data_IF_875763810399
#
_entry.id   IF_875763810399
#
_cell.length_a   1.000
_cell.length_b   1.000
_cell.length_c   1.000
_cell.angle_alpha   90.00
_cell.angle_beta   90.00
_cell.angle_gamma   90.00
#
_symmetry.space_group_name_H-M   'P 1'
#
loop_
_entity.id
_entity.type
_entity.pdbx_description
1 polymer ?
#
# COMPACT_ATOMS: atom_id res chain seq x y z
N UNK A 1 -118.56 47.02 52.26
CA UNK A 1 -117.46 46.42 53.14
C UNK A 1 -117.00 45.58 52.55
N UNK A 2 -115.54 45.39 52.74
CA UNK A 2 -114.19 44.38 52.62
C UNK A 2 -114.66 42.79 52.07
N UNK A 3 -113.62 42.14 51.23
CA UNK A 3 -112.51 41.65 51.34
C UNK A 3 -111.53 40.92 50.54
N UNK A 4 -110.97 40.81 49.19
CA UNK A 4 -109.82 39.59 49.00
C UNK A 4 -109.89 38.15 49.04
N UNK A 5 -109.56 37.86 47.32
CA UNK A 5 -108.76 36.83 47.56
C UNK A 5 -108.06 36.86 46.28
N UNK A 6 -106.63 36.97 46.56
CA UNK A 6 -105.17 37.01 45.57
C UNK A 6 -104.48 35.64 45.64
N UNK A 7 -104.05 35.21 44.25
CA UNK A 7 -102.70 34.53 44.57
C UNK A 7 -102.50 33.19 44.14
N UNK A 8 -102.30 32.50 43.04
CA UNK A 8 -101.45 31.21 42.92
C UNK A 8 -101.53 30.91 41.37
N UNK A 9 -100.06 31.59 40.55
CA UNK A 9 -99.83 30.88 39.16
C UNK A 9 -98.21 32.14 39.30
N UNK A 10 -97.61 31.65 39.59
CA UNK A 10 -96.38 32.05 39.49
C UNK A 10 -95.27 31.21 39.93
N UNK A 11 -95.22 29.91 39.58
CA UNK A 11 -94.48 28.72 40.37
C UNK A 11 -93.47 27.74 38.91
N UNK A 12 -93.99 27.33 37.99
CA UNK A 12 -93.71 26.30 36.96
C UNK A 12 -92.92 27.52 35.78
N UNK A 13 -92.42 28.64 35.84
CA UNK A 13 -91.85 28.78 34.32
C UNK A 13 -90.09 28.72 34.73
N UNK A 14 -90.24 27.93 35.56
CA UNK A 14 -88.28 27.83 35.82
C UNK A 14 -88.15 26.20 35.14
N UNK A 15 -89.07 25.18 35.26
CA UNK A 15 -89.19 24.25 34.33
C UNK A 15 -88.96 24.14 32.78
N UNK A 16 -89.64 24.64 32.66
CA UNK A 16 -89.69 24.63 31.21
C UNK A 16 -88.87 25.55 30.37
N UNK A 17 -87.85 26.49 30.84
CA UNK A 17 -86.97 26.69 30.59
C UNK A 17 -85.43 26.50 30.71
N UNK A 18 -85.63 25.71 31.49
CA UNK A 18 -84.44 24.80 31.91
C UNK A 18 -84.63 23.36 30.80
N UNK A 19 -85.51 22.82 30.42
CA UNK A 19 -86.49 22.09 29.40
C UNK A 19 -85.73 22.49 28.33
N UNK A 20 -86.20 23.91 27.88
CA UNK A 20 -85.85 24.31 26.45
C UNK A 20 -84.01 24.38 26.34
N UNK A 21 -84.03 24.96 27.43
CA UNK A 21 -82.08 25.00 27.55
C UNK A 21 -81.23 23.68 27.19
N UNK A 22 -82.07 22.83 28.01
CA UNK A 22 -80.77 21.51 27.81
C UNK A 22 -81.37 21.19 26.45
N UNK A 23 -82.64 21.02 25.57
CA UNK A 23 -83.14 20.47 24.39
C UNK A 23 -82.06 21.39 23.08
N UNK A 24 -81.66 22.79 23.60
CA UNK A 24 -80.69 23.94 22.76
C UNK A 24 -79.46 23.43 22.62
N UNK A 25 -79.17 23.10 23.73
CA UNK A 25 -77.60 22.77 23.91
C UNK A 25 -77.17 21.35 23.60
N UNK A 26 -78.18 20.35 23.54
CA UNK A 26 -78.22 19.14 22.73
C UNK A 26 -78.16 18.93 21.18
N UNK A 27 -79.12 19.94 20.65
CA UNK A 27 -78.84 20.22 19.37
C UNK A 27 -77.90 20.63 18.90
N UNK A 28 -77.41 22.19 19.87
CA UNK A 28 -75.80 22.24 19.27
C UNK A 28 -74.91 21.85 19.56
N UNK A 29 -74.80 20.52 20.01
CA UNK A 29 -74.00 19.63 20.37
C UNK A 29 -74.11 18.59 19.53
N UNK A 30 -74.99 18.38 19.00
CA UNK A 30 -75.17 17.45 17.65
C UNK A 30 -74.66 17.36 16.72
N UNK A 31 -75.09 19.00 16.60
CA UNK A 31 -74.86 20.08 15.22
C UNK A 31 -73.01 19.80 15.20
N UNK A 32 -72.44 20.39 15.99
CA UNK A 32 -70.98 19.95 16.23
C UNK A 32 -70.36 19.27 16.59
N UNK A 33 -70.73 18.05 16.87
CA UNK A 33 -70.16 16.42 16.69
C UNK A 33 -70.23 15.98 15.51
N UNK A 34 -71.91 16.41 14.67
CA UNK A 34 -71.92 16.13 13.27
C UNK A 34 -70.71 16.35 12.11
N UNK A 35 -70.94 17.98 12.41
CA UNK A 35 -69.94 18.43 11.78
C UNK A 35 -68.15 18.24 12.04
N UNK A 36 -67.93 17.54 13.13
CA UNK A 36 -66.60 17.20 13.47
C UNK A 36 -66.51 15.97 12.97
N UNK A 37 -67.46 14.93 12.80
CA UNK A 37 -67.58 13.61 12.29
C UNK A 37 -67.71 13.86 10.76
N UNK A 38 -68.09 14.65 9.83
CA UNK A 38 -68.30 14.91 8.69
C UNK A 38 -66.74 15.29 7.72
N UNK A 39 -66.24 16.19 8.76
CA UNK A 39 -65.00 17.12 8.86
C UNK A 39 -63.85 15.78 8.31
N UNK A 40 -63.86 15.06 9.59
CA UNK A 40 -63.14 13.53 9.69
C UNK A 40 -63.31 12.81 8.40
N UNK A 41 -64.60 12.89 7.82
CA UNK A 41 -64.74 11.78 6.72
C UNK A 41 -64.71 12.31 5.44
N UNK A 42 -64.60 13.55 4.94
CA UNK A 42 -64.55 14.31 4.13
C UNK A 42 -62.69 14.88 3.96
N UNK A 43 -62.21 13.90 4.89
CA UNK A 43 -60.73 14.15 4.65
C UNK A 43 -60.39 13.06 3.55
N UNK A 44 -59.99 13.54 2.34
CA UNK A 44 -59.40 12.94 1.32
C UNK A 44 -59.11 11.57 1.56
N UNK A 45 -59.02 10.80 0.97
CA UNK A 45 -57.86 9.32 0.84
C UNK A 45 -56.23 10.06 0.74
N UNK A 46 -56.38 10.94 -0.21
CA UNK A 46 -54.92 11.33 -0.27
C UNK A 46 -54.55 12.91 1.03
N UNK A 47 -55.65 13.09 2.16
CA UNK A 47 -55.23 13.59 3.04
C UNK A 47 -54.50 12.78 3.94
N UNK A 48 -55.60 11.38 3.95
CA UNK A 48 -55.02 10.45 5.29
C UNK A 48 -53.90 9.68 4.79
N UNK A 49 -53.62 9.84 3.45
CA UNK A 49 -52.38 9.17 3.44
C UNK A 49 -51.40 10.06 3.25
N UNK A 50 -50.94 11.58 3.18
CA UNK A 50 -50.53 12.49 3.22
C UNK A 50 -49.88 12.24 4.89
N UNK A 51 -50.79 12.48 5.47
CA UNK A 51 -50.80 12.63 7.11
C UNK A 51 -49.83 11.37 7.60
N UNK A 52 -49.79 10.31 6.99
CA UNK A 52 -49.46 8.52 7.19
C UNK A 52 -47.41 9.02 6.58
N UNK A 53 -47.05 9.75 5.67
CA UNK A 53 -45.89 9.84 5.09
C UNK A 53 -45.30 10.82 6.42
N UNK A 54 -44.18 10.63 6.78
CA UNK A 54 -43.55 10.83 7.92
C UNK A 54 -41.91 10.68 7.56
N UNK A 55 -41.53 11.86 6.79
CA UNK A 55 -40.15 12.02 6.26
C UNK A 55 -39.30 12.84 6.64
N UNK A 56 -38.07 12.49 7.16
CA UNK A 56 -37.05 13.85 7.83
C UNK A 56 -35.66 13.37 6.64
N UNK A 57 -34.90 14.51 6.74
CA UNK A 57 -33.56 14.24 6.34
C UNK A 57 -32.37 14.51 7.17
N UNK A 58 -32.08 13.11 7.72
CA UNK A 58 -31.43 12.84 9.08
C UNK A 58 -30.00 13.47 8.76
N UNK A 59 -28.94 13.76 8.18
CA UNK A 59 -28.04 13.96 7.08
C UNK A 59 -28.14 14.49 5.78
N UNK A 60 -27.08 15.75 6.09
CA UNK A 60 -26.92 15.62 4.50
C UNK A 60 -24.95 16.25 4.53
N UNK A 61 -24.31 15.35 4.08
CA UNK A 61 -22.82 15.72 4.09
C UNK A 61 -22.35 15.89 2.38
N UNK A 62 -21.23 16.21 1.69
CA UNK A 62 -20.18 16.64 0.94
C UNK A 62 -19.78 15.43 0.62
N UNK A 63 -19.40 14.94 -0.15
CA UNK A 63 -18.38 13.69 -0.55
C UNK A 63 -16.86 14.37 -0.24
N UNK A 64 -16.63 14.27 0.89
CA UNK A 64 -15.15 14.76 1.35
C UNK A 64 -14.28 13.74 1.18
N UNK A 65 -13.12 13.73 0.91
CA UNK A 65 -12.00 12.57 0.73
C UNK A 65 -11.73 12.16 1.86
N UNK A 66 -11.61 10.95 1.73
CA UNK A 66 -10.91 10.28 3.39
C UNK A 66 -10.18 10.77 4.02
N UNK A 67 -9.98 10.50 4.93
CA UNK A 67 -8.40 10.89 5.73
C UNK A 67 -7.12 10.11 5.13
N UNK A 68 -5.94 10.50 5.26
CA UNK A 68 -4.79 9.89 4.61
C UNK A 68 -5.06 8.48 5.22
N UNK A 69 -4.19 7.58 4.19
CA UNK A 69 -3.77 6.20 4.86
C UNK A 69 -2.44 6.37 4.77
N UNK A 70 -1.81 5.60 5.67
CA UNK A 70 -0.16 6.15 5.91
C UNK A 70 0.90 4.90 5.67
N UNK A 71 2.05 4.95 5.45
CA UNK A 71 2.26 2.79 5.37
C UNK A 71 2.29 2.72 7.09
N UNK A 72 2.12 1.06 6.94
CA UNK A 72 1.45 -0.07 7.74
C UNK A 72 3.09 -0.20 8.15
N UNK A 73 4.16 0.14 7.82
CA UNK A 73 5.19 -0.49 7.60
C UNK A 73 6.60 -0.08 7.01
N UNK A 74 7.69 -0.26 7.73
CA UNK A 74 8.90 0.74 7.00
C UNK A 74 8.96 0.50 5.40
N UNK A 75 9.31 1.41 4.96
CA UNK A 75 9.19 1.65 3.41
C UNK A 75 10.94 0.68 2.72
N UNK A 76 10.49 0.02 2.09
CA UNK A 76 11.79 -0.98 1.38
C UNK A 76 12.74 -0.11 0.38
N UNK A 77 13.55 -0.34 0.86
CA UNK A 77 14.68 0.52 0.48
C UNK A 77 15.30 -0.26 -0.57
N UNK A 78 14.89 -0.10 -2.20
CA UNK A 78 15.52 -1.02 -3.53
C UNK A 78 16.83 -0.65 -3.63
N UNK A 79 16.95 0.52 -3.78
CA UNK A 79 18.35 1.20 -4.18
C UNK A 79 18.38 2.32 -3.43
N UNK A 80 19.51 2.86 -2.48
CA UNK A 80 19.88 3.75 -1.97
C UNK A 80 19.80 3.41 -0.09
N UNK A 81 19.72 3.87 0.76
CA UNK A 81 20.13 4.25 1.89
C UNK A 81 19.13 4.65 2.90
N UNK A 82 18.11 4.77 3.71
CA UNK A 82 17.94 4.48 5.07
C UNK A 82 18.72 5.08 5.91
N UNK A 83 19.09 6.64 6.52
CA UNK A 83 20.10 6.88 7.28
C UNK A 83 19.99 7.81 8.20
N UNK A 84 18.40 7.66 8.55
CA UNK A 84 17.50 8.42 10.05
C UNK A 84 15.81 8.44 10.27
N UNK A 85 15.63 8.14 11.27
CA UNK A 85 13.99 7.92 11.27
C UNK A 85 13.74 6.87 10.84
N UNK A 86 11.87 7.07 11.07
CA UNK A 86 11.46 5.63 10.63
C UNK A 86 10.08 6.07 10.16
N UNK A 87 9.04 5.18 9.33
CA UNK A 87 8.05 5.27 8.95
C UNK A 87 6.31 6.17 10.13
N UNK A 88 7.04 5.80 10.76
CA UNK A 88 5.80 6.84 12.02
C UNK A 88 6.33 8.01 11.83
N UNK A 89 7.47 8.72 11.59
CA UNK A 89 8.05 9.68 11.38
C UNK A 89 7.23 10.93 9.92
N UNK A 90 6.88 10.02 9.29
CA UNK A 90 6.02 10.25 7.91
C UNK A 90 4.21 10.23 7.70
N UNK A 91 3.97 9.72 9.26
CA UNK A 91 2.34 9.74 9.02
C UNK A 91 1.58 11.01 9.06
N UNK A 92 2.31 11.83 9.92
CA UNK A 92 1.53 13.39 9.98
C UNK A 92 2.54 14.20 9.70
N UNK A 93 1.90 15.51 8.71
CA UNK A 93 2.98 16.60 8.47
C UNK A 93 3.18 17.60 10.08
N UNK A 94 4.53 17.13 10.11
CA UNK A 94 4.26 17.82 11.93
C UNK A 94 5.82 18.44 11.74
N UNK A 95 6.98 17.70 10.92
CA UNK A 95 8.31 18.08 10.53
C UNK A 95 9.27 17.30 11.69
N UNK A 96 8.28 16.40 11.79
CA UNK A 96 9.52 14.83 11.95
C UNK A 96 9.58 14.15 10.76
N UNK A 97 10.67 13.69 10.44
CA UNK A 97 10.75 12.98 9.11
C UNK A 97 12.01 12.06 8.90
N UNK A 98 11.41 11.17 7.65
CA UNK A 98 12.70 10.01 7.71
C UNK A 98 13.69 10.77 6.60
N UNK A 99 15.20 10.05 7.09
CA UNK A 99 16.01 10.55 5.57
C UNK A 99 16.69 9.29 5.09
N UNK A 100 16.61 9.90 3.95
CA UNK A 100 17.30 8.79 3.27
C UNK A 100 18.20 9.37 2.05
N UNK A 101 19.20 8.57 1.78
CA UNK A 101 20.30 9.19 1.06
C UNK A 101 20.63 7.67 -0.29
N UNK A 102 20.63 8.47 -1.47
CA UNK A 102 20.98 7.84 -2.76
C UNK A 102 22.79 7.01 -2.54
N UNK A 103 22.43 5.79 -3.46
CA UNK A 103 23.62 5.17 -3.43
C UNK A 103 24.90 6.16 -3.90
N UNK A 104 25.69 6.87 -3.31
CA UNK A 104 26.95 7.43 -4.12
C UNK A 104 27.33 6.95 -4.81
N UNK A 105 27.88 7.52 -6.20
CA UNK A 105 28.94 7.33 -7.07
C UNK A 105 30.25 7.11 -6.83
N UNK A 106 30.45 6.84 -5.15
CA UNK A 106 31.86 7.01 -5.09
C UNK A 106 32.05 5.55 -4.05
N UNK A 107 32.23 4.75 -4.79
CA UNK A 107 33.38 3.38 -4.40
C UNK A 107 32.49 2.51 -3.31
N UNK A 108 31.82 2.00 -3.98
CA UNK A 108 30.95 0.24 -4.00
C UNK A 108 30.54 -0.21 -4.77
N UNK A 109 31.37 -1.12 -5.83
CA UNK A 109 30.55 -1.42 -7.24
C UNK A 109 29.58 -2.22 -6.80
N UNK A 110 28.25 -2.48 -7.94
CA UNK A 110 27.32 -3.18 -7.81
C UNK A 110 27.68 -4.69 -7.62
N UNK A 111 27.67 -5.03 -6.00
CA UNK A 111 28.43 -6.90 -5.54
C UNK A 111 27.18 -7.49 -6.34
N UNK A 112 27.51 -8.76 -7.20
CA UNK A 112 26.87 -9.54 -7.95
C UNK A 112 27.58 -11.10 -7.72
N UNK A 113 26.58 -11.81 -7.21
CA UNK A 113 26.75 -13.35 -6.57
C UNK A 113 26.79 -13.63 -8.62
N UNK A 114 27.94 -14.91 -8.73
CA UNK A 114 28.30 -15.26 -9.79
C UNK A 114 28.06 -16.50 -9.79
N UNK A 115 28.68 -17.27 -8.59
CA UNK A 115 28.53 -18.77 -8.68
C UNK A 115 28.33 -18.83 -7.12
N UNK A 116 27.82 -19.86 -6.49
CA UNK A 116 27.98 -20.85 -5.30
C UNK A 116 27.62 -22.21 -5.10
N UNK A 117 28.69 -23.02 -4.44
CA UNK A 117 28.54 -24.66 -4.32
C UNK A 117 29.56 -24.49 -2.99
N UNK A 118 28.27 -25.66 -2.54
CA UNK A 118 28.22 -26.20 -1.21
C UNK A 118 28.19 -27.89 -1.27
N UNK A 119 28.10 -28.49 -2.53
CA UNK A 119 28.79 -29.70 -2.42
C UNK A 119 27.56 -30.67 -1.99
N UNK A 120 26.39 -30.02 -1.67
CA UNK A 120 25.06 -30.90 -0.99
C UNK A 120 24.43 -31.43 -2.36
N UNK A 121 24.70 -31.29 -3.62
CA UNK A 121 23.95 -31.44 -4.67
C UNK A 121 24.42 -32.59 -5.16
N UNK A 122 24.24 -33.01 -6.75
CA UNK A 122 24.93 -34.45 -7.12
C UNK A 122 26.45 -34.16 -7.22
N UNK A 123 27.32 -35.37 -7.71
CA UNK A 123 28.79 -35.47 -7.98
C UNK A 123 29.10 -36.45 -9.17
N UNK A 124 29.37 -35.35 -9.81
CA UNK A 124 30.21 -33.71 -9.91
C UNK A 124 29.22 -33.12 -9.84
N UNK A 125 29.44 -31.61 -9.31
CA UNK A 125 28.54 -30.25 -9.28
C UNK A 125 27.99 -29.90 -10.92
N UNK A 126 26.88 -29.38 -11.38
CA UNK A 126 26.91 -29.13 -12.40
C UNK A 126 27.74 -27.98 -13.08
N UNK A 127 28.51 -28.31 -14.44
CA UNK A 127 29.51 -27.38 -14.78
C UNK A 127 30.94 -27.36 -14.18
N UNK A 128 30.95 -27.87 -13.25
CA UNK A 128 32.43 -28.47 -12.66
C UNK A 128 33.04 -29.78 -13.36
N UNK A 129 34.40 -29.50 -13.72
CA UNK A 129 35.16 -30.23 -14.04
C UNK A 129 36.04 -30.80 -13.03
N UNK A 130 36.03 -32.42 -12.66
CA UNK A 130 36.88 -32.99 -11.77
C UNK A 130 38.17 -34.11 -12.46
N UNK A 131 38.98 -34.45 -12.28
CA UNK A 131 39.90 -35.04 -12.38
C UNK A 131 40.82 -36.05 -11.22
N UNK A 132 41.42 -37.07 -11.23
CA UNK A 132 42.25 -37.30 -9.94
C UNK A 132 41.05 -38.27 -9.14
N UNK A 133 41.62 -37.65 -7.99
CA UNK A 133 40.26 -38.80 -7.00
C UNK A 133 39.99 -37.79 -6.00
N UNK A 134 39.27 -36.68 -6.55
CA UNK A 134 38.16 -36.22 -5.99
C UNK A 134 37.05 -36.83 -5.77
N UNK A 135 36.31 -36.82 -5.07
CA UNK A 135 34.75 -37.18 -4.76
C UNK A 135 34.07 -36.25 -3.83
N UNK A 136 32.72 -36.52 -3.73
CA UNK A 136 31.89 -35.92 -2.91
C UNK A 136 32.27 -36.85 -1.47
N UNK A 137 32.28 -36.34 -0.58
CA UNK A 137 32.49 -36.92 0.98
C UNK A 137 31.58 -36.44 2.11
N UNK A 138 31.37 -37.46 3.09
CA UNK A 138 30.70 -37.13 4.42
C UNK A 138 31.19 -37.21 5.68
N UNK A 139 33.19 -37.57 5.84
CA UNK A 139 33.62 -37.86 6.50
C UNK A 139 34.04 -36.25 7.30
N UNK A 140 34.36 -35.54 6.29
CA UNK A 140 34.52 -33.81 6.43
C UNK A 140 33.72 -32.81 5.88
N UNK A 141 33.10 -32.46 6.70
CA UNK A 141 32.09 -30.98 5.92
C UNK A 141 31.79 -29.98 6.63
N UNK A 142 32.15 -28.73 6.37
CA UNK A 142 32.20 -27.79 7.51
C UNK A 142 30.85 -27.28 7.06
N UNK A 143 30.10 -27.03 5.96
CA UNK A 143 28.43 -26.58 6.18
C UNK A 143 27.78 -27.34 5.26
N UNK A 144 26.68 -28.31 6.19
CA UNK A 144 26.15 -29.30 5.66
C UNK A 144 26.62 -31.37 5.99
N UNK A 145 26.60 -32.09 4.98
CA UNK A 145 26.41 -33.23 5.20
C UNK A 145 27.51 -32.98 4.18
N UNK A 146 28.00 -32.55 3.60
CA UNK A 146 29.07 -33.23 2.09
C UNK A 146 29.99 -32.00 1.77
N UNK A 147 31.37 -32.37 1.43
CA UNK A 147 32.35 -31.52 1.02
C UNK A 147 32.74 -32.32 -0.19
N UNK A 148 33.41 -31.68 -0.85
CA UNK A 148 34.13 -31.97 -1.93
C UNK A 148 35.92 -32.35 -1.03
N UNK A 149 36.31 -33.17 -1.68
CA UNK A 149 37.49 -33.77 -0.78
C UNK A 149 38.51 -34.86 -1.81
N UNK A 150 40.11 -34.94 -1.32
CA UNK A 150 40.48 -35.32 -2.50
C UNK A 150 41.65 -35.94 -1.00
N UNK A 151 41.04 -37.45 -0.78
CA UNK A 151 41.86 -38.85 -0.47
C UNK A 151 43.35 -39.13 -1.17
N UNK A 152 44.70 -38.85 -0.35
CA UNK A 152 46.01 -39.51 -0.80
C UNK A 152 45.39 -40.66 -0.64
N UNK A 153 46.82 -41.47 -1.44
CA UNK A 153 46.71 -42.99 -1.64
C UNK A 153 47.86 -43.67 -1.28
N UNK A 154 47.45 -44.84 -0.96
CA UNK A 154 48.31 -45.99 -0.13
C UNK A 154 49.50 -46.43 -1.33
N UNK A 155 50.64 -46.52 -1.54
CA UNK A 155 51.84 -46.75 -2.38
C UNK A 155 52.83 -46.34 -2.80
N UNK A 156 53.30 -45.40 -1.72
CA UNK A 156 54.69 -44.20 -1.90
C UNK A 156 54.62 -43.30 -3.43
N UNK A 157 53.69 -43.32 -4.31
CA UNK A 157 53.67 -42.07 -5.07
C UNK A 157 52.31 -41.79 -5.24
N UNK A 158 52.10 -40.45 -4.45
CA UNK A 158 50.83 -39.19 -4.26
C UNK A 158 50.05 -39.44 -5.60
N UNK A 159 49.03 -39.04 -5.22
CA UNK A 159 47.99 -38.89 -6.44
C UNK A 159 47.72 -37.47 -6.78
N UNK A 160 47.19 -36.86 -7.75
CA UNK A 160 47.07 -35.34 -8.66
C UNK A 160 46.12 -35.75 -9.15
N UNK A 161 45.22 -34.42 -8.84
CA UNK A 161 43.78 -33.73 -9.32
C UNK A 161 43.25 -32.61 -9.42
N UNK A 162 42.22 -32.40 -10.47
CA UNK A 162 41.68 -30.99 -10.34
C UNK A 162 40.16 -30.74 -10.10
N UNK A 163 39.95 -30.00 -9.02
CA UNK A 163 38.61 -29.77 -8.91
C UNK A 163 38.49 -28.05 -9.91
N UNK A 164 37.70 -28.41 -10.46
CA UNK A 164 37.38 -26.95 -11.36
C UNK A 164 35.88 -26.69 -11.57
N UNK A 165 35.97 -25.06 -11.38
CA UNK A 165 34.65 -24.20 -11.29
C UNK A 165 33.77 -24.49 -13.07
N UNK A 166 32.87 -24.01 -12.84
CA UNK A 166 32.51 -23.79 -14.36
C UNK A 166 32.68 -22.79 -14.70
N UNK A 167 32.51 -22.46 -15.89
CA UNK A 167 32.85 -21.16 -16.53
C UNK A 167 32.13 -19.65 -16.33
N UNK A 168 32.87 -18.67 -15.14
CA UNK A 168 32.66 -17.72 -14.80
C UNK A 168 32.74 -16.24 -15.36
N UNK A 169 31.75 -15.76 -15.45
CA UNK A 169 31.52 -14.50 -16.10
C UNK A 169 31.91 -13.13 -15.37
N UNK A 170 33.34 -12.99 -15.38
CA UNK A 170 34.38 -12.20 -14.94
C UNK A 170 34.30 -10.71 -15.49
N UNK A 171 33.71 -10.89 -16.89
CA UNK A 171 33.92 -9.39 -17.56
C UNK A 171 33.38 -8.79 -16.86
N UNK A 172 34.32 -6.87 -16.78
CA UNK A 172 33.64 -5.91 -16.33
C UNK A 172 33.22 -5.99 -15.16
N UNK A 173 34.50 -6.73 -14.67
CA UNK A 173 34.24 -6.70 -12.79
C UNK A 173 35.69 -5.46 -12.74
N UNK A 174 35.43 -5.02 -11.29
CA UNK A 174 36.59 -4.10 -10.56
C UNK A 174 37.37 -5.39 -9.68
N UNK A 175 36.52 -5.85 -8.97
CA UNK A 175 37.31 -6.99 -7.97
C UNK A 175 36.18 -8.09 -8.22
N UNK A 176 37.00 -9.03 -8.35
CA UNK A 176 36.51 -10.73 -7.98
C UNK A 176 36.50 -11.07 -6.62
N UNK A 177 35.57 -11.32 -6.04
CA UNK A 177 35.41 -11.72 -4.70
C UNK A 177 35.34 -13.58 -4.83
N UNK A 178 36.98 -13.73 -4.28
CA UNK A 178 36.69 -15.18 -4.07
C UNK A 178 36.43 -16.16 -2.87
N UNK A 179 35.61 -16.84 -2.02
CA UNK A 179 35.43 -17.02 -0.95
C UNK A 179 35.34 -18.47 -0.82
N UNK A 180 35.98 -19.37 -0.15
CA UNK A 180 35.76 -20.47 0.05
C UNK A 180 36.57 -21.65 1.42
N UNK A 181 35.98 -22.57 2.41
CA UNK A 181 36.13 -23.04 3.41
C UNK A 181 36.98 -24.20 2.40
N UNK A 182 38.45 -24.77 3.29
CA UNK A 182 39.45 -25.35 2.27
C UNK A 182 39.58 -26.44 3.94
N UNK A 183 39.68 -27.78 3.35
CA UNK A 183 40.44 -28.59 4.36
C UNK A 183 41.97 -28.87 4.23
N UNK A 184 42.74 -29.04 5.31
CA UNK A 184 43.83 -29.84 5.23
C UNK A 184 44.31 -30.65 6.63
N UNK A 185 44.58 -32.36 6.26
CA UNK A 185 45.24 -33.36 6.81
C UNK A 185 46.24 -33.58 6.24
N UNK A 186 47.79 -33.46 7.23
CA UNK A 186 49.06 -33.55 6.93
C UNK A 186 49.25 -33.03 5.20
N UNK A 187 48.99 -31.88 5.13
CA UNK A 187 49.35 -31.48 3.81
C UNK A 187 51.01 -30.91 3.44
N UNK A 188 51.71 -30.95 2.92
CA UNK A 188 52.96 -30.81 3.01
C UNK A 188 52.94 -29.00 1.78
N UNK A 189 53.76 -28.29 1.98
CA UNK A 189 53.54 -27.40 1.12
C UNK A 189 53.71 -27.90 -0.66
N UNK A 190 53.19 -27.36 -1.40
CA UNK A 190 53.04 -27.85 -2.97
C UNK A 190 52.13 -29.23 -3.13
N UNK A 191 51.28 -29.14 -1.90
CA UNK A 191 50.15 -30.02 -2.36
C UNK A 191 49.21 -30.08 -2.80
N UNK A 192 48.29 -28.81 -1.98
CA UNK A 192 47.01 -27.63 -2.18
C UNK A 192 47.09 -26.54 -2.74
N UNK A 193 46.87 -26.53 -4.18
CA UNK A 193 47.48 -25.03 -5.12
C UNK A 193 46.03 -24.69 -5.34
N UNK A 194 46.09 -23.22 -5.13
CA UNK A 194 44.60 -22.35 -5.75
C UNK A 194 45.27 -21.99 -7.23
N UNK A 195 45.15 -22.21 -8.54
CA UNK A 195 44.94 -22.03 -9.30
C UNK A 195 43.68 -20.94 -10.60
N UNK A 196 44.23 -19.74 -11.23
CA UNK A 196 42.94 -18.69 -11.81
C UNK A 196 43.54 -19.22 -13.36
N UNK A 197 42.03 -19.01 -13.90
CA UNK A 197 42.34 -18.93 -15.31
C UNK A 197 42.19 -17.33 -15.66
N UNK A 198 43.10 -16.97 -16.42
CA UNK A 198 43.19 -15.13 -17.11
C UNK A 198 42.53 -15.54 -18.37
N UNK A 199 41.53 -16.28 -19.16
CA UNK A 199 41.10 -16.78 -20.20
C UNK A 199 41.90 -16.91 -21.61
N UNK A 200 43.48 -17.38 -21.37
CA UNK A 200 43.99 -17.88 -21.89
C UNK A 200 44.86 -19.14 -21.11
N UNK A 201 45.69 -18.97 -19.90
CA UNK A 201 46.04 -19.89 -19.55
C UNK A 201 45.95 -19.71 -18.08
N UNK A 202 46.21 -21.32 -17.11
CA UNK A 202 46.67 -21.49 -15.72
C UNK A 202 47.20 -20.71 -14.82
N UNK A 203 47.06 -19.77 -14.01
CA UNK A 203 48.21 -19.16 -13.50
C UNK A 203 48.27 -19.82 -11.92
N UNK A 204 49.23 -20.31 -11.35
CA UNK A 204 49.41 -20.77 -9.72
C UNK A 204 49.47 -19.46 -8.92
N UNK A 205 48.32 -19.02 -7.97
CA UNK A 205 48.06 -17.89 -7.45
C UNK A 205 48.29 -18.52 -6.05
N UNK A 206 48.32 -19.47 -5.67
CA UNK A 206 48.64 -19.24 -4.23
C UNK A 206 48.79 -21.21 -3.60
N UNK A 207 49.51 -21.47 -2.61
CA UNK A 207 49.38 -22.66 -2.17
C UNK A 207 48.95 -22.59 -0.74
N UNK A 208 47.78 -23.09 -0.60
CA UNK A 208 46.75 -23.05 0.17
C UNK A 208 47.69 -23.43 1.54
N UNK A 209 48.58 -24.45 1.51
CA UNK A 209 49.16 -25.04 2.75
C UNK A 209 50.29 -24.13 3.43
N UNK A 210 50.59 -23.06 2.38
CA UNK A 210 51.92 -22.59 3.23
C UNK A 210 51.13 -20.53 3.81
N UNK A 211 49.65 -20.59 3.23
CA UNK A 211 48.85 -19.87 3.80
C UNK A 211 48.42 -19.74 5.53
N UNK A 212 48.35 -21.02 5.65
CA UNK A 212 47.85 -21.89 6.93
C UNK A 212 47.65 -22.96 6.80
N UNK A 213 48.97 -23.77 7.81
CA UNK A 213 49.01 -25.67 8.39
C UNK A 213 48.47 -25.86 9.46
N UNK A 214 47.73 -26.32 9.07
CA UNK A 214 46.95 -27.10 10.61
C UNK A 214 46.42 -28.07 10.36
N UNK A 215 46.04 -29.38 10.65
CA UNK A 215 45.52 -30.31 10.12
C UNK A 215 43.53 -29.60 10.75
N UNK A 216 42.38 -29.34 10.12
CA UNK A 216 41.49 -28.44 10.21
C UNK A 216 40.73 -28.03 8.71
N UNK A 217 40.00 -26.78 9.25
CA UNK A 217 39.17 -26.13 8.04
C UNK A 217 39.73 -25.19 8.72
N UNK A 218 39.81 -24.22 7.62
CA UNK A 218 40.49 -23.13 7.09
C UNK A 218 39.12 -22.05 6.19
N UNK A 219 39.41 -20.73 6.38
CA UNK A 219 38.68 -19.71 5.49
C UNK A 219 40.00 -19.20 4.57
N UNK A 220 39.11 -18.88 3.33
CA UNK A 220 39.96 -18.38 2.25
C UNK A 220 38.63 -17.52 1.78
N UNK A 221 39.81 -15.95 2.20
CA UNK A 221 38.49 -14.97 1.72
C UNK A 221 39.70 -13.98 0.63
N UNK A 222 39.72 -13.25 -0.68
CA UNK A 222 40.72 -13.03 -1.47
C UNK A 222 39.19 -11.53 -2.03
N UNK A 223 39.70 -10.34 -2.31
CA UNK A 223 39.40 -9.26 -3.35
C UNK A 223 40.59 -9.39 -4.26
N UNK A 224 40.16 -10.61 -5.70
CA UNK A 224 41.45 -10.05 -6.85
C UNK A 224 40.92 -8.72 -7.61
N UNK A 225 42.10 -8.51 -7.69
CA UNK A 225 41.89 -6.78 -7.99
C UNK A 225 43.15 -6.29 -9.01
N UNK A 226 43.67 -8.06 -9.81
CA UNK A 226 44.38 -8.12 -11.21
C UNK A 226 43.13 -8.51 -12.39
N UNK A 227 43.46 -7.02 -13.02
CA UNK A 227 42.52 -6.99 -14.28
C UNK A 227 42.35 -8.42 -15.64
N UNK A 228 43.80 -9.00 -15.20
CA UNK A 228 43.61 -10.25 -16.58
C UNK A 228 42.94 -10.91 -16.18
N UNK A 229 42.03 -11.12 -14.74
CA UNK A 229 41.29 -12.12 -14.37
C UNK A 229 39.69 -11.77 -14.82
N UNK A 230 39.57 -10.90 -15.27
CA UNK A 230 38.19 -9.75 -15.43
C UNK A 230 37.60 -9.97 -16.53
N UNK A 231 37.92 -11.62 -17.41
CA UNK A 231 37.43 -12.32 -18.33
C UNK A 231 36.08 -12.86 -18.28
N UNK A 232 35.21 -13.37 -19.42
CA UNK A 232 34.22 -13.94 -19.95
C UNK A 232 34.37 -15.26 -19.35
N UNK A 233 35.33 -15.83 -19.22
CA UNK A 233 35.43 -17.10 -19.11
C UNK A 233 36.59 -17.32 -17.82
N UNK A 234 36.83 -16.89 -16.74
CA UNK A 234 37.15 -16.80 -15.75
C UNK A 234 36.69 -18.18 -14.98
N UNK A 235 37.83 -19.06 -14.48
CA UNK A 235 37.38 -20.47 -13.90
C UNK A 235 38.51 -20.39 -12.73
N UNK A 236 38.26 -21.23 -11.84
CA UNK A 236 39.14 -21.36 -10.57
C UNK A 236 39.26 -23.06 -10.93
N UNK A 237 40.88 -22.96 -10.42
CA UNK A 237 40.78 -24.52 -9.83
C UNK A 237 41.34 -24.90 -8.46
N UNK A 238 41.27 -25.83 -7.87
CA UNK A 238 41.77 -26.27 -6.54
C UNK A 238 42.78 -27.61 -7.25
N UNK A 239 43.92 -27.45 -6.90
CA UNK A 239 44.71 -28.92 -7.79
C UNK A 239 45.26 -29.39 -6.30
N UNK A 240 45.03 -30.80 -6.04
CA UNK A 240 45.70 -31.68 -5.39
C UNK A 240 47.17 -32.13 -6.03
N UNK A 241 47.91 -32.02 -5.27
CA UNK A 241 49.72 -32.14 -5.77
C UNK A 241 49.72 -33.23 -5.46
N UNK A 242 50.27 -34.90 -5.51
CA UNK A 242 51.21 -35.82 -5.04
C UNK A 242 50.43 -35.99 -3.71
N UNK A 243 49.33 -35.81 -3.17
CA UNK A 243 48.90 -36.53 -1.87
C UNK A 243 49.01 -37.83 -2.03
N UNK A 244 49.99 -38.21 -0.71
CA UNK A 244 50.39 -39.66 0.04
C UNK A 244 49.22 -39.98 0.32
N UNK A 245 49.11 -41.06 1.19
CA UNK A 245 48.88 -42.06 2.53
C UNK A 245 48.41 -41.04 3.73
N UNK A 246 46.95 -40.97 3.81
CA UNK A 246 46.67 -40.25 5.06
C UNK A 246 46.72 -38.61 5.05
N UNK A 247 47.24 -37.86 3.60
CA UNK A 247 46.83 -36.61 3.77
C UNK A 247 45.45 -36.77 2.66
N UNK A 248 44.69 -35.32 3.32
CA UNK A 248 43.63 -34.81 2.20
C UNK A 248 43.67 -33.68 2.37
N UNK A 249 43.17 -33.12 1.23
CA UNK A 249 42.52 -31.87 0.76
C UNK A 249 41.02 -31.94 0.72
N UNK A 250 40.39 -30.90 1.48
CA UNK A 250 39.01 -30.34 1.17
C UNK A 250 38.48 -29.29 0.86
N UNK A 251 37.62 -29.01 -0.03
CA UNK A 251 36.61 -27.55 0.02
C UNK A 251 34.83 -27.71 0.00
N UNK A 252 34.51 -26.79 0.73
CA UNK A 252 33.15 -26.44 0.97
C UNK A 252 33.26 -24.97 0.92
N UNK A 253 31.89 -24.71 0.48
CA UNK A 253 31.27 -23.21 0.67
C UNK A 253 31.99 -22.80 0.08
N UNK A 254 31.97 -22.79 -1.51
CA UNK A 254 32.64 -21.61 -2.64
C UNK A 254 31.37 -20.98 -2.86
N UNK A 255 32.24 -19.59 -3.08
CA UNK A 255 31.16 -18.46 -3.64
C UNK A 255 32.27 -17.64 -4.08
N UNK A 256 31.53 -17.04 -5.31
CA UNK A 256 32.30 -16.45 -6.58
C UNK A 256 31.52 -15.16 -6.67
N UNK A 257 31.62 -13.79 -6.37
CA UNK A 257 30.78 -12.83 -6.70
C UNK A 257 31.85 -11.79 -7.23
N UNK A 258 31.70 -10.41 -8.10
CA UNK A 258 32.03 -9.27 -8.84
C UNK A 258 31.54 -8.19 -8.36
N UNK A 259 32.06 -7.02 -8.29
CA UNK A 259 31.96 -5.98 -7.91
C UNK A 259 31.90 -5.44 -9.68
N UNK A 260 31.02 -4.46 -10.30
CA UNK A 260 31.65 -4.07 -11.06
C UNK A 260 31.30 -2.19 -11.57
N UNK A 261 32.33 -1.53 -11.83
CA UNK A 261 31.69 0.08 -11.51
C UNK A 261 30.05 0.20 -11.71
N UNK A 262 29.44 0.66 -10.76
CA UNK A 262 28.58 1.39 -11.18
C UNK A 262 28.98 2.60 -12.17
N UNK A 263 28.29 2.98 -13.03
CA UNK A 263 28.05 4.52 -13.63
C UNK A 263 28.24 5.65 -12.30
N UNK A 264 28.70 6.08 -12.22
CA UNK A 264 29.18 7.42 -11.24
C UNK A 264 27.67 8.10 -11.28
N UNK A 265 26.78 7.41 -10.70
CA UNK A 265 25.13 7.13 -10.93
C UNK A 265 24.88 7.33 -9.06
N UNK A 266 24.70 8.15 -8.87
CA UNK A 266 23.61 8.25 -7.69
C UNK A 266 22.08 8.07 -7.90
N UNK A 267 21.53 6.95 -7.04
CA UNK A 267 20.18 6.68 -7.12
C UNK A 267 19.63 6.43 -5.82
N UNK A 268 17.83 6.21 -6.14
CA UNK A 268 17.35 6.08 -4.86
C UNK A 268 15.92 5.72 -5.20
N UNK A 269 15.25 4.40 -4.64
CA UNK A 269 14.11 3.79 -5.40
C UNK A 269 13.56 3.40 -3.78
N UNK A 270 12.70 3.90 -3.31
CA UNK A 270 11.84 3.43 -1.91
C UNK A 270 10.70 2.85 -2.72
N UNK A 271 10.04 2.00 -1.75
CA UNK A 271 8.55 1.44 -2.01
C UNK A 271 7.91 1.51 -0.46
N UNK A 272 6.15 1.54 -0.67
CA UNK A 272 5.63 2.19 0.28
C UNK A 272 4.75 1.21 0.52
N UNK A 273 4.09 0.47 1.07
CA UNK A 273 2.52 0.22 0.54
C UNK A 273 1.00 0.84 1.67
N UNK A 274 0.39 0.86 1.31
CA UNK A 274 -1.00 1.62 1.61
C UNK A 274 -2.09 0.80 2.11
N UNK A 275 -3.01 0.38 2.97
CA UNK A 275 -4.41 0.11 2.82
C UNK A 275 -4.99 0.72 3.09
N UNK A 276 -6.18 1.14 1.91
CA UNK A 276 -7.13 1.85 1.73
C UNK A 276 -8.73 0.83 2.86
N UNK A 277 -8.92 1.51 3.56
CA UNK A 277 -10.21 0.56 4.35
C UNK A 277 -11.40 0.54 3.69
N UNK A 278 -11.25 -0.53 3.17
CA UNK A 278 -12.34 -0.81 2.17
C UNK A 278 -14.17 -1.24 2.89
N UNK A 279 -13.83 -1.35 3.92
CA UNK A 279 -15.03 -1.64 4.97
C UNK A 279 -16.08 -0.11 5.01
N UNK A 280 -15.06 0.91 5.39
CA UNK A 280 -15.29 2.40 5.48
C UNK A 280 -15.95 3.39 3.56
N UNK A 281 -14.71 2.66 2.95
CA UNK A 281 -14.94 2.78 1.36
C UNK A 281 -15.10 1.97 0.57
N UNK A 282 -16.44 1.32 0.12
CA UNK A 282 -16.41 0.45 -0.60
C UNK A 282 -16.07 0.96 -2.23
N UNK A 283 -15.39 -0.17 -2.80
CA UNK A 283 -14.84 0.07 -4.11
C UNK A 283 -15.82 0.81 -5.29
N UNK A 284 -17.00 0.34 -4.68
CA UNK A 284 -18.00 1.65 -5.75
C UNK A 284 -18.22 2.76 -5.50
N UNK A 285 -17.42 3.33 -4.33
CA UNK A 285 -17.93 4.84 -3.70
C UNK A 285 -16.97 5.84 -4.22
N UNK A 286 -15.65 5.02 -4.46
CA UNK A 286 -13.74 5.82 -5.18
C UNK A 286 -14.21 5.91 -6.52
N UNK A 287 -14.01 7.02 -6.23
CA UNK A 287 -13.47 7.79 -8.00
C UNK A 287 -12.65 7.47 -8.48
N UNK A 288 -11.20 7.92 -7.34
CA UNK A 288 -9.98 7.86 -7.83
C UNK A 288 -9.18 8.03 -6.32
N UNK A 289 -8.28 7.98 -6.52
CA UNK A 289 -6.95 8.10 -5.42
C UNK A 289 -6.10 8.95 -5.60
N UNK A 290 -5.94 9.65 -4.63
CA UNK A 290 -4.86 10.73 -4.47
C UNK A 290 -3.69 10.00 -3.63
N UNK A 291 -2.70 10.30 -4.21
CA UNK A 291 -1.13 10.15 -3.47
C UNK A 291 -0.77 11.40 -2.99
N UNK A 292 0.36 11.64 -1.96
CA UNK A 292 0.73 12.86 -2.00
C UNK A 292 1.81 13.07 -1.02
N UNK A 293 2.93 13.43 -1.63
CA UNK A 293 4.43 13.55 -0.88
C UNK A 293 4.56 14.87 -0.60
N UNK A 294 5.23 14.60 1.23
CA UNK A 294 5.53 16.01 1.56
C UNK A 294 7.30 16.04 1.68
N UNK A 295 8.19 16.67 1.11
CA UNK A 295 9.30 15.75 1.08
C UNK A 295 10.34 17.08 0.52
N UNK A 296 11.84 16.98 1.18
CA UNK A 296 12.92 17.92 0.81
C UNK A 296 13.78 17.24 0.07
N UNK A 297 14.95 17.92 -1.25
CA UNK A 297 16.03 17.41 -1.66
C UNK A 297 17.11 18.37 -0.88
N UNK A 298 18.17 17.55 -0.63
CA UNK A 298 20.03 18.27 -0.70
C UNK A 298 19.96 19.17 -2.04
N UNK A 299 19.82 18.45 -3.28
CA UNK A 299 19.60 18.98 -5.01
C UNK A 299 18.25 19.21 -5.26
N UNK A 300 18.53 20.41 -5.46
CA UNK A 300 16.84 20.89 -6.44
C UNK A 300 17.01 20.94 -7.68
N UNK A 301 18.03 20.29 -8.53
CA UNK A 301 18.22 20.34 -9.74
C UNK A 301 17.38 18.91 -10.40
N UNK A 302 17.55 18.31 -9.28
CA UNK A 302 16.74 16.55 -9.34
C UNK A 302 15.62 16.29 -9.41
N UNK A 303 14.55 15.57 -10.21
CA UNK A 303 13.14 15.18 -10.62
C UNK A 303 13.12 14.25 -10.32
N UNK A 304 12.12 14.00 -8.51
CA UNK A 304 11.30 12.86 -8.51
C UNK A 304 10.23 12.23 -8.79
N UNK A 305 10.11 11.47 -9.02
CA UNK A 305 8.82 10.64 -9.45
C UNK A 305 7.76 9.71 -8.70
N UNK A 306 6.84 9.82 -8.55
CA UNK A 306 6.13 8.83 -8.10
C UNK A 306 5.65 7.80 -9.08
N UNK A 307 5.83 6.35 -8.78
CA UNK A 307 5.14 5.41 -9.44
C UNK A 307 4.42 4.75 -8.69
N UNK A 308 3.34 3.96 -9.55
CA UNK A 308 2.30 2.85 -8.74
C UNK A 308 2.33 1.62 -9.31
N UNK A 309 1.74 0.51 -8.61
CA UNK A 309 2.14 -0.86 -9.03
C UNK A 309 0.53 -0.46 -9.56
N UNK A 310 0.74 -1.48 -11.18
CA UNK A 310 -0.67 -1.68 -11.99
C UNK A 310 -0.81 -2.94 -11.08
N UNK A 311 -2.05 -3.05 -11.02
CA UNK A 311 -2.02 -4.38 -10.52
C UNK A 311 -2.45 -5.48 -11.52
N UNK A 312 -2.80 -5.30 -12.02
CA UNK A 312 -3.05 -5.59 -13.94
C UNK A 312 -2.37 -6.28 -14.50
N UNK A 313 -1.11 -5.83 -14.75
CA UNK A 313 0.20 -5.88 -15.37
C UNK A 313 1.20 -6.16 -14.61
N UNK A 314 0.94 -6.02 -13.34
CA UNK A 314 2.10 -6.65 -12.18
C UNK A 314 3.44 -5.74 -11.90
N UNK A 315 2.97 -4.33 -12.93
CA UNK A 315 4.54 -3.31 -13.73
C UNK A 315 4.45 -2.45 -12.52
N UNK A 316 5.01 -1.48 -12.31
CA UNK A 316 4.90 -0.07 -11.49
C UNK A 316 5.26 0.54 -12.78
N UNK A 317 4.03 1.90 -12.71
CA UNK A 317 4.11 2.61 -13.60
C UNK A 317 4.19 4.34 -13.16
N UNK A 318 4.52 5.14 -13.79
CA UNK A 318 4.63 6.55 -13.68
C UNK A 318 3.53 6.99 -13.31
N UNK A 319 3.12 7.72 -12.45
CA UNK A 319 1.91 8.05 -11.90
C UNK A 319 2.51 9.40 -11.55
N UNK A 320 1.76 10.72 -12.18
CA UNK A 320 1.64 12.18 -12.15
C UNK A 320 2.30 12.84 -13.29
N UNK A 321 3.35 13.92 -12.93
CA UNK A 321 3.89 15.10 -13.85
C UNK A 321 4.91 13.70 -14.89
N UNK A 322 4.87 14.24 -16.10
CA UNK A 322 5.61 13.71 -17.16
C UNK A 322 6.98 13.95 -16.87
N UNK A 323 8.04 14.53 -16.47
CA UNK A 323 8.66 15.59 -15.66
C UNK A 323 9.12 15.58 -14.59
N UNK A 324 8.55 14.96 -13.39
CA UNK A 324 9.03 14.44 -12.48
C UNK A 324 8.65 15.74 -11.44
N UNK A 325 8.98 15.82 -10.57
CA UNK A 325 8.77 17.17 -9.12
C UNK A 325 10.14 17.40 -8.86
N UNK A 326 10.29 18.77 -9.77
CA UNK A 326 11.79 19.32 -9.13
C UNK A 326 11.63 20.12 -7.45
N UNK A 327 11.98 19.14 -6.24
CA UNK A 327 11.91 19.90 -5.15
C UNK A 327 12.80 21.29 -4.93
N UNK A 328 12.26 22.26 -4.63
CA UNK A 328 13.28 23.84 -4.00
C UNK A 328 14.10 22.73 -2.93
N UNK A 329 14.82 23.96 -2.40
CA UNK A 329 15.37 23.00 -1.13
C UNK A 329 14.69 23.38 0.24
N UNK A 330 13.29 24.11 -0.01
CA UNK A 330 12.50 23.84 1.58
C UNK A 330 11.61 22.57 1.47
N UNK A 331 10.45 22.46 2.35
CA UNK A 331 9.75 21.66 1.78
C UNK A 331 8.73 22.34 1.15
N UNK A 332 8.34 20.79 0.25
CA UNK A 332 7.39 21.07 -0.96
C UNK A 332 6.36 20.15 -0.83
N UNK A 333 5.25 19.79 -1.69
CA UNK A 333 4.47 18.95 -2.05
C UNK A 333 4.38 18.09 -3.57
N UNK A 334 4.61 17.30 -3.23
CA UNK A 334 4.27 16.68 -4.55
C UNK A 334 3.16 15.76 -4.48
N UNK A 335 1.83 16.16 -5.13
CA UNK A 335 0.23 15.19 -5.11
C UNK A 335 0.14 14.62 -6.54
N UNK A 336 -0.13 13.78 -6.37
CA UNK A 336 -0.84 12.70 -8.25
C UNK A 336 -2.35 12.17 -7.76
N UNK A 337 -3.22 12.62 -8.36
CA UNK A 337 -4.74 11.84 -8.74
C UNK A 337 -4.61 10.86 -10.10
N UNK A 338 -4.72 9.37 -9.51
CA UNK A 338 -4.66 8.46 -10.54
C UNK A 338 -5.95 8.50 -11.44
N UNK A 339 -6.90 9.43 -11.42
CA UNK A 339 -7.87 9.50 -12.60
C UNK A 339 -8.60 8.16 -12.17
N UNK A 340 -9.21 8.06 -13.54
CA UNK A 340 -10.29 6.72 -13.81
C UNK A 340 -9.65 5.43 -14.07
N UNK A 341 -8.42 5.57 -13.93
CA UNK A 341 -7.52 4.33 -14.13
C UNK A 341 -7.01 3.88 -12.61
N UNK A 342 -7.67 4.39 -11.53
CA UNK A 342 -7.21 4.16 -10.25
C UNK A 342 -7.45 2.68 -9.74
N UNK A 343 -8.46 2.41 -10.40
CA UNK A 343 -8.90 0.59 -10.12
C UNK A 343 -7.26 -0.36 -10.81
N UNK A 344 -6.69 0.12 -11.39
CA UNK A 344 -5.67 -1.23 -11.88
C UNK A 344 -4.64 -0.68 -10.66
N UNK A 345 -4.41 0.67 -10.06
CA UNK A 345 -3.90 0.54 -8.87
C UNK A 345 -3.78 0.47 -7.68
N UNK A 346 -5.14 -0.03 -7.28
CA UNK A 346 -5.36 -0.97 -6.18
C UNK A 346 -5.75 -2.40 -6.25
N UNK A 347 -5.13 -3.24 -5.20
CA UNK A 347 -5.70 -4.41 -4.98
C UNK A 347 -6.81 -4.38 -4.32
N UNK A 348 -7.76 -6.12 -4.91
CA UNK A 348 -8.72 -6.51 -4.20
C UNK A 348 -8.78 -6.12 -2.41
N UNK A 349 -7.65 -5.92 -2.03
CA UNK A 349 -8.27 -6.08 -0.66
C UNK A 349 -7.86 -4.48 -0.06
N UNK A 350 -7.40 -3.60 -1.11
CA UNK A 350 -7.64 -2.15 -0.50
C UNK A 350 -6.11 -1.59 -0.82
N UNK A 351 -5.20 -2.43 -1.01
CA UNK A 351 -3.49 -2.47 -1.01
C UNK A 351 -3.25 -0.98 -1.98
N UNK A 352 -2.14 -0.02 -1.71
CA UNK A 352 -2.17 0.58 -3.18
C UNK A 352 -0.42 0.46 -2.58
N UNK A 353 0.87 0.29 -3.24
CA UNK A 353 1.65 0.11 -3.61
C UNK A 353 2.34 0.92 -4.40
N UNK A 354 3.42 1.92 -4.00
CA UNK A 354 3.70 3.73 -4.42
C UNK A 354 5.49 3.70 -4.29
N UNK A 355 6.46 4.04 -5.48
CA UNK A 355 7.39 4.13 -5.16
C UNK A 355 7.81 5.48 -4.95
N UNK A 356 8.98 6.02 -4.72
CA UNK A 356 9.50 7.34 -5.01
C UNK A 356 10.87 6.97 -5.32
N UNK A 357 11.20 7.70 -6.48
CA UNK A 357 12.46 7.35 -7.60
C UNK A 357 12.58 8.48 -8.43
N UNK A 358 14.36 8.92 -8.40
CA UNK A 358 15.18 9.93 -9.22
C UNK A 358 14.76 9.71 -10.34
N UNK A 359 15.11 10.80 -10.77
CA UNK A 359 15.35 11.31 -12.77
C UNK A 359 16.42 10.55 -12.99
N UNK A 360 16.93 9.60 -13.09
CA UNK A 360 18.18 9.53 -13.35
C UNK A 360 19.13 9.35 -12.91
N UNK A 361 20.00 8.22 -13.11
CA UNK A 361 21.41 8.33 -11.83
C UNK A 361 22.59 9.24 -12.23
N UNK A 362 22.95 10.28 -11.56
CA UNK A 362 23.71 11.55 -11.77
C UNK A 362 24.76 11.67 -10.38
N UNK A 363 25.87 12.15 -11.20
CA UNK A 363 26.99 12.46 -9.87
C UNK A 363 27.14 12.86 -8.90
N UNK A 364 26.19 13.83 -8.56
CA UNK A 364 26.25 14.30 -6.82
C UNK A 364 24.93 13.50 -6.20
N UNK A 365 25.38 13.40 -5.02
CA UNK A 365 24.63 12.10 -4.00
C UNK A 365 23.30 13.04 -3.43
N UNK A 366 22.20 12.87 -3.58
CA UNK A 366 20.91 13.19 -2.85
C UNK A 366 20.63 12.68 -2.11
N UNK A 367 20.66 13.42 -0.97
CA UNK A 367 19.91 13.33 0.74
C UNK A 367 17.89 13.83 0.30
N UNK A 368 17.54 13.12 0.93
CA UNK A 368 16.01 13.24 0.84
C UNK A 368 15.27 13.09 2.11
N UNK A 369 14.57 14.49 2.64
CA UNK A 369 13.59 14.09 3.61
C UNK A 369 12.24 13.76 3.49
N UNK A 370 11.80 13.04 3.88
CA UNK A 370 10.42 12.84 3.62
C UNK A 370 9.77 12.39 4.81
N UNK A 371 8.54 13.84 5.13
CA UNK A 371 7.75 14.02 6.35
C UNK A 371 6.81 13.64 6.27
N UNK A 372 5.97 13.27 4.84
CA UNK A 372 4.52 12.78 4.67
C UNK A 372 4.64 11.78 3.40
N UNK A 373 3.68 10.60 3.57
CA UNK A 373 3.51 9.91 2.29
C UNK A 373 2.19 9.36 2.78
N UNK A 374 1.26 10.03 1.60
CA UNK A 374 0.38 8.99 2.29
C UNK A 374 -0.90 8.49 0.77
N UNK A 375 -1.74 7.78 1.04
CA UNK A 375 -2.89 7.71 0.07
C UNK A 375 -4.07 8.35 0.60
N UNK A 376 -5.32 8.51 -0.57
CA UNK A 376 -6.30 8.96 0.32
C UNK A 376 -7.42 8.31 -0.95
N UNK A 377 -9.03 8.23 -0.56
CA UNK A 377 -9.94 7.83 -1.57
C UNK A 377 -10.39 9.49 -1.79
N UNK A 378 -10.57 9.85 -2.70
CA UNK A 378 -11.67 10.55 -3.53
C UNK A 378 -12.85 10.23 -3.55
N UNK A 379 -13.73 10.22 -2.93
CA UNK A 379 -15.61 10.01 -3.31
C UNK A 379 -15.72 10.64 -4.54
N UNK A 380 -17.16 9.81 -5.15
CA UNK A 380 -18.11 10.15 -6.04
C UNK A 380 -17.64 11.84 -5.24
N UNK A 381 -17.93 12.76 -6.32
CA UNK A 381 -18.37 14.48 -5.70
C UNK A 381 -19.51 14.63 -5.89
N UNK A 382 -20.57 13.34 -4.64
CA UNK A 382 -21.71 13.57 -4.76
C UNK A 382 -22.50 14.69 -3.72
N UNK A 383 -23.38 15.10 -3.26
CA UNK A 383 -24.07 15.35 -2.10
C UNK A 383 -24.57 14.44 -1.23
N UNK A 384 -24.28 13.58 -0.62
CA UNK A 384 -24.93 12.51 -0.06
C UNK A 384 -26.06 12.95 0.92
N UNK A 385 -27.49 12.27 0.71
CA UNK A 385 -28.72 12.72 2.03
C UNK A 385 -29.14 11.58 2.33
N UNK A 386 -29.15 11.40 3.52
CA UNK A 386 -29.72 10.45 4.55
C UNK A 386 -31.32 11.13 5.00
N UNK A 387 -31.81 9.64 4.21
CA UNK A 387 -33.85 9.74 4.11
C UNK A 387 -33.66 8.88 5.03
N UNK A 388 -34.71 9.08 6.43
CA UNK A 388 -35.29 8.39 7.26
C UNK A 388 -37.06 8.88 7.46
N UNK A 389 -37.74 7.59 6.76
CA UNK A 389 -39.53 7.56 7.01
C UNK A 389 -39.52 6.89 8.25
N UNK A 390 -40.28 7.78 8.79
CA UNK A 390 -40.83 7.29 10.45
C UNK A 390 -42.04 7.33 10.17
N UNK A 391 -42.73 7.09 9.02
CA UNK A 391 -44.29 6.75 8.71
C UNK A 391 -44.64 5.54 8.44
N UNK A 392 -45.91 5.20 8.23
CA UNK A 392 -46.71 3.74 8.12
C UNK A 392 -46.41 3.69 6.90
N UNK A 393 -46.21 4.06 5.87
CA UNK A 393 -45.92 3.80 4.41
C UNK A 393 -45.07 4.23 4.15
N UNK A 394 -44.56 3.71 2.77
CA UNK A 394 -43.62 3.80 1.47
C UNK A 394 -43.68 4.87 1.38
N UNK A 395 -42.60 5.62 0.78
CA UNK A 395 -42.26 7.07 0.28
C UNK A 395 -41.91 7.08 -0.64
N UNK A 396 -42.59 7.47 -1.94
CA UNK A 396 -41.83 7.77 -3.11
C UNK A 396 -41.17 9.52 -3.22
N UNK A 397 -39.28 9.59 -3.50
CA UNK A 397 -39.41 11.25 -3.20
C UNK A 397 -38.87 11.50 -4.76
N UNK A 398 -39.61 12.60 -5.25
CA UNK A 398 -39.73 12.99 -6.62
C UNK A 398 -39.24 14.14 -7.08
N UNK A 399 -38.30 15.42 -6.11
CA UNK A 399 -37.96 15.94 -6.33
C UNK A 399 -36.96 16.41 -5.19
N UNK A 400 -35.34 16.87 -5.06
CA UNK A 400 -34.80 17.80 -4.14
C UNK A 400 -34.05 18.87 -4.53
N UNK A 401 -33.91 19.77 -3.55
CA UNK A 401 -33.90 21.01 -3.72
C UNK A 401 -32.05 21.56 -3.00
N UNK A 402 -31.21 21.99 -3.27
CA UNK A 402 -30.42 22.41 -2.58
C UNK A 402 -30.48 23.85 -3.05
N UNK A 403 -30.70 24.52 -1.75
CA UNK A 403 -30.64 25.95 -2.01
C UNK A 403 -30.00 26.64 -0.55
N UNK A 404 -28.96 28.17 -0.86
CA UNK A 404 -28.34 29.05 -0.67
C UNK A 404 -28.93 30.16 -1.13
N UNK A 405 -28.08 31.48 -0.56
CA UNK A 405 -28.62 32.65 -0.40
C UNK A 405 -28.63 33.04 -1.80
N UNK A 406 -27.75 32.80 -2.84
CA UNK A 406 -27.35 32.82 -4.06
C UNK A 406 -28.13 32.07 -5.49
N UNK A 407 -27.89 30.56 -4.70
CA UNK A 407 -28.54 29.74 -5.98
C UNK A 407 -29.64 28.62 -5.11
N UNK A 408 -30.68 28.32 -6.24
CA UNK A 408 -31.77 27.69 -5.90
C UNK A 408 -31.70 26.44 -7.14
N UNK A 409 -30.71 25.30 -6.85
CA UNK A 409 -31.02 24.35 -7.90
C UNK A 409 -32.09 23.11 -7.54
N UNK A 410 -32.81 22.82 -8.60
CA UNK A 410 -34.11 21.60 -8.65
C UNK A 410 -33.02 20.00 -9.32
N UNK A 411 -33.04 18.92 -8.51
CA UNK A 411 -32.91 18.03 -8.83
C UNK A 411 -34.59 17.03 -9.02
N UNK A 412 -34.47 16.23 -9.83
CA UNK A 412 -35.69 15.53 -10.13
C UNK A 412 -35.01 13.81 -9.54
N UNK A 413 -35.60 13.43 -8.77
CA UNK A 413 -35.37 11.89 -8.04
C UNK A 413 -36.24 10.97 -8.37
N UNK A 414 -36.14 9.97 -8.28
CA UNK A 414 -37.15 8.55 -7.86
C UNK A 414 -36.53 7.48 -6.91
N UNK A 415 -36.70 7.79 -5.10
CA UNK A 415 -36.34 7.06 -4.68
C UNK A 415 -37.46 6.71 -3.50
N UNK A 416 -37.54 5.25 -3.71
CA UNK A 416 -38.32 4.52 -2.52
C UNK A 416 -38.29 4.73 -1.45
N UNK A 417 -38.39 5.29 -0.07
CA UNK A 417 -37.92 4.71 1.22
C UNK A 417 -38.97 3.86 1.83
N UNK A 418 -38.67 2.66 2.40
CA UNK A 418 -40.05 1.92 2.90
C UNK A 418 -40.38 2.50 4.17
N UNK A 419 -41.01 1.96 4.66
CA UNK A 419 -41.51 2.02 6.33
C UNK A 419 -40.44 2.15 7.15
N UNK A 420 -40.31 2.93 8.47
CA UNK A 420 -39.18 2.73 9.17
C UNK A 420 -38.43 2.62 8.90
N UNK A 421 -37.73 2.61 7.44
CA UNK A 421 -36.16 2.52 6.81
C UNK A 421 -35.53 4.39 6.59
N UNK A 422 -34.27 3.81 6.75
CA UNK A 422 -33.51 4.51 6.37
C UNK A 422 -32.74 4.59 5.23
N UNK A 423 -32.92 5.60 4.39
CA UNK A 423 -31.85 5.30 2.86
C UNK A 423 -30.76 5.81 2.24
N UNK A 424 -30.24 5.79 2.19
CA UNK A 424 -28.72 6.72 1.58
C UNK A 424 -29.38 7.31 0.40
N UNK A 425 -29.01 7.94 -0.26
CA UNK A 425 -28.85 8.88 -1.84
C UNK A 425 -27.78 9.41 -2.67
N UNK A 426 -27.28 9.18 -3.16
CA UNK A 426 -25.81 10.05 -3.85
C UNK A 426 -26.75 10.81 -4.68
N UNK A 427 -26.39 11.84 -4.88
CA UNK A 427 -26.93 12.93 -6.01
C UNK A 427 -25.46 13.18 -7.21
N UNK A 428 -25.60 13.45 -8.66
CA UNK A 428 -24.93 13.16 -9.44
C UNK A 428 -23.18 14.06 -9.21
N UNK A 429 -22.31 13.73 -9.77
CA UNK A 429 -20.81 14.24 -9.19
C UNK A 429 -20.92 15.95 -9.61
N UNK A 430 -22.03 16.40 -10.13
CA UNK A 430 -21.41 17.67 -10.28
C UNK A 430 -22.60 18.83 -9.49
N UNK A 431 -22.97 17.70 -7.89
CA UNK A 431 -23.68 18.37 -7.24
C UNK A 431 -23.20 18.62 -5.78
N UNK A 432 -22.33 20.02 -5.84
CA UNK A 432 -21.44 20.36 -4.28
C UNK A 432 -22.71 20.97 -3.29
N UNK A 433 -21.99 21.00 -2.53
CA UNK A 433 -23.15 21.65 -1.51
C UNK A 433 -22.10 23.12 -1.04
N UNK A 434 -23.18 24.18 -1.22
CA UNK A 434 -22.69 25.56 -1.14
C UNK A 434 -21.95 25.83 0.24
N UNK A 435 -20.91 26.42 -0.09
CA UNK A 435 -20.09 27.45 0.63
C UNK A 435 -20.74 28.26 1.83
N UNK A 436 -20.78 28.20 3.14
CA UNK A 436 -21.88 28.56 3.86
C UNK A 436 -23.32 28.04 3.81
N UNK A 437 -24.45 28.75 4.82
CA UNK A 437 -25.57 28.28 5.02
C UNK A 437 -26.43 27.98 3.79
N UNK A 438 -26.82 26.94 4.23
CA UNK A 438 -27.87 26.24 2.47
C UNK A 438 -28.74 25.43 3.51
N UNK A 439 -29.62 25.02 2.97
CA UNK A 439 -30.92 24.44 2.87
C UNK A 439 -30.92 23.44 1.70
N UNK A 440 -31.37 21.52 2.30
CA UNK A 440 -31.83 20.49 1.19
C UNK A 440 -33.05 20.35 1.51
N UNK A 441 -34.19 20.32 0.96
CA UNK A 441 -35.73 19.92 0.72
C UNK A 441 -36.30 18.92 -0.23
N UNK A 442 -36.52 17.78 0.46
CA UNK A 442 -36.85 17.00 -0.43
C UNK A 442 -38.23 16.75 -0.45
N UNK A 443 -39.32 16.79 -1.73
CA UNK A 443 -40.42 16.28 -2.13
C UNK A 443 -40.93 15.15 -2.15
N UNK A 444 -41.85 14.86 -1.57
CA UNK A 444 -42.37 13.30 -2.01
C UNK A 444 -43.68 13.81 -3.00
N UNK A 445 -43.88 12.28 -4.21
CA UNK A 445 -45.11 12.27 -4.93
C UNK A 445 -46.27 12.76 -4.38
N UNK A 446 -46.98 12.47 -2.60
CA UNK A 446 -48.23 13.32 -2.51
C UNK A 446 -47.93 14.76 -2.05
N UNK A 447 -46.51 15.25 -2.14
CA UNK A 447 -46.49 16.57 -1.55
C UNK A 447 -45.79 17.00 0.00
N UNK A 448 -45.62 16.01 0.79
CA UNK A 448 -44.92 16.32 1.79
C UNK A 448 -43.41 16.52 1.67
N UNK A 449 -43.10 17.85 2.57
CA UNK A 449 -41.44 18.05 2.25
C UNK A 449 -40.45 17.69 3.84
N UNK A 450 -39.54 16.87 3.26
CA UNK A 450 -38.59 17.35 4.29
C UNK A 450 -37.48 18.30 4.27
N UNK A 451 -37.29 19.09 5.00
CA UNK A 451 -36.02 20.13 4.84
C UNK A 451 -34.60 19.84 6.01
N UNK A 452 -33.75 19.81 5.79
CA UNK A 452 -32.39 20.22 6.37
C UNK A 452 -32.10 21.60 6.13
N UNK A 453 -31.10 22.14 7.24
CA UNK A 453 -30.61 23.14 6.99
C UNK A 453 -28.79 23.04 7.42
N UNK A 454 -28.16 23.06 6.68
CA UNK A 454 -26.86 23.12 7.34
C UNK A 454 -26.10 24.21 7.00
N UNK A 455 -25.07 24.62 7.16
CA UNK A 455 -23.65 25.58 6.95
C UNK A 455 -22.62 24.94 7.09
#
# INVERSE_FOLDING_TARGET
>A
MWTITCRRLRRDRRGISNIIVVALSLVVILAIVSNVVLWNFEMTQLDWEKMKENISIINVESGSPSSWFTAQSEYTVNIGSNIGGTHIDTQVVDGNFETFMETGGGGSGNITLIDAESFEGNWSPDGWSVTGSWNKESDYSYHGSYSAGFNGWGGGVGRSGYLTSPILDCSGAEVIFVDFWWYDIDLDDNNFMLEYYDGNTWNTHRDLNQLESENGWHHYTEPVTDSQYFVSNFQIRWRANGLQWGKTAGLDVVTVKKSTSSSNSSSLELTGQFTVDLSTYPLEQIRTIEIQLRYRASDSAENWYLKARNWTSGTYNYVGLSMGHTPATGWDYYAVNLGADWRSYMDDDGTVSVKLVDQYADSEQTRIDIDFLGVRVEKSEGTRVIFKNDGGLTVHLVSLWVINSTDHRQYDISVFVNSAATKSYLLDDDVSLPTGGYTVKVVTERGNIAVYSGS
#
